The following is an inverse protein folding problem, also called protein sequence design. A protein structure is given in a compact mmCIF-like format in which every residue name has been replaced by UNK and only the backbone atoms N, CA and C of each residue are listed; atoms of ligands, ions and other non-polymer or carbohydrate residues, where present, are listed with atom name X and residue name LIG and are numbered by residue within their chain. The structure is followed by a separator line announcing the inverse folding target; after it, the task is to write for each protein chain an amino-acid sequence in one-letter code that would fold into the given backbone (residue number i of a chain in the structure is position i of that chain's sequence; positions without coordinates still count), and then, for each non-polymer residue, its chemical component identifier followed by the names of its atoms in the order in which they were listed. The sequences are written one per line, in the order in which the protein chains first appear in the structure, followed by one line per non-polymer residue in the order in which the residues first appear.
data_IF_449028219346
#
_entry.id   IF_449028219346
#
_cell.length_a   1.000
_cell.length_b   1.000
_cell.length_c   1.000
_cell.angle_alpha   90.00
_cell.angle_beta   90.00
_cell.angle_gamma   90.00
#
_symmetry.space_group_name_H-M   'P 1'
#
loop_
_entity.id
_entity.type
_entity.pdbx_description
1 polymer ?
#
# COMPACT_ATOMS: atom_id res chain seq x y z
N UNK A 1 -5.77 16.54 14.83
CA UNK A 1 -6.10 15.48 14.21
C UNK A 1 -6.73 15.33 13.38
N UNK A 2 -6.42 15.54 11.87
CA UNK A 2 -7.55 15.43 10.76
C UNK A 2 -8.26 13.86 10.35
N UNK A 3 -9.96 14.07 10.66
CA UNK A 3 -10.06 13.11 10.09
C UNK A 3 -10.48 12.95 9.04
N UNK A 4 -9.90 11.46 8.86
CA UNK A 4 -9.74 10.52 7.08
C UNK A 4 -11.48 10.69 6.90
N UNK A 5 -12.35 11.15 6.42
CA UNK A 5 -13.64 11.01 6.05
C UNK A 5 -13.91 10.10 4.58
N UNK A 6 -12.96 9.95 3.99
CA UNK A 6 -12.95 9.44 2.31
C UNK A 6 -11.61 8.66 2.14
N UNK A 7 -11.34 8.01 1.10
CA UNK A 7 -10.30 7.18 0.76
C UNK A 7 -9.27 8.56 -0.04
N UNK A 8 -10.25 9.22 -1.11
CA UNK A 8 -9.52 10.28 -1.04
C UNK A 8 -8.23 10.86 0.12
N UNK A 9 -9.34 12.01 0.95
CA UNK A 9 -8.45 12.43 1.80
C UNK A 9 -7.57 11.41 2.76
N UNK A 10 -7.09 9.85 2.75
CA UNK A 10 -6.53 8.91 3.05
C UNK A 10 -5.35 9.22 1.91
N UNK A 11 -5.34 8.88 0.60
CA UNK A 11 -4.18 9.09 -0.13
C UNK A 11 -3.64 10.68 -0.26
N UNK A 12 -4.41 11.73 0.05
CA UNK A 12 -3.89 13.11 -0.19
C UNK A 12 -2.98 13.19 1.19
N UNK A 13 -3.37 12.66 2.31
CA UNK A 13 -2.76 12.22 3.39
C UNK A 13 -1.18 11.59 3.53
N UNK A 14 -1.34 10.49 3.07
CA UNK A 14 -0.16 9.81 2.45
C UNK A 14 0.78 10.43 1.87
N UNK A 15 0.23 10.89 0.74
CA UNK A 15 1.06 11.68 -0.26
C UNK A 15 1.60 13.18 0.36
N UNK A 16 1.28 13.88 1.75
CA UNK A 16 1.13 14.76 1.79
C UNK A 16 2.68 14.63 2.91
N UNK A 17 2.88 13.06 3.53
CA UNK A 17 3.97 12.44 4.23
C UNK A 17 5.05 11.99 2.88
N UNK A 18 5.00 12.16 1.43
CA UNK A 18 6.20 11.93 0.69
C UNK A 18 5.50 10.06 0.22
N UNK A 19 4.68 9.90 0.53
CA UNK A 19 4.27 8.41 0.40
C UNK A 19 3.93 8.51 -1.22
N UNK A 20 4.49 7.83 -2.39
CA UNK A 20 4.13 7.41 -3.23
C UNK A 20 2.35 7.05 -3.58
N UNK A 21 1.51 7.28 -3.97
CA UNK A 21 0.27 6.55 -3.78
C UNK A 21 0.02 5.98 -5.16
N UNK A 22 -0.64 4.90 -5.32
CA UNK A 22 -1.64 4.60 -6.34
C UNK A 22 -2.70 4.08 -5.95
N UNK A 23 -3.69 3.84 -7.54
CA UNK A 23 -5.16 3.49 -7.18
C UNK A 23 -4.87 1.65 -7.41
N UNK A 24 -5.87 1.16 -6.46
CA UNK A 24 -5.78 0.11 -6.38
C UNK A 24 -7.48 -0.47 -6.61
N UNK A 25 -8.14 -1.64 -7.51
CA UNK A 25 -8.93 -2.05 -7.74
C UNK A 25 -10.09 -1.97 -5.75
N UNK A 26 -11.42 -2.22 -5.95
CA UNK A 26 -12.24 -1.95 -4.86
C UNK A 26 -12.97 -3.47 -5.20
N UNK A 27 -13.26 -3.59 -4.08
CA UNK A 27 -14.02 -5.04 -3.72
C UNK A 27 -15.93 -4.43 -3.77
N UNK A 28 -16.70 -5.13 -4.65
CA UNK A 28 -18.05 -5.07 -4.48
C UNK A 28 -19.03 -6.17 -4.12
N UNK A 29 -19.58 -5.50 -2.86
CA UNK A 29 -20.20 -6.42 -2.23
C UNK A 29 -21.65 -6.81 -3.14
N UNK A 30 -22.30 -7.62 -3.74
CA UNK A 30 -23.26 -8.22 -4.36
C UNK A 30 -24.08 -8.93 -3.13
N UNK A 31 -25.38 -7.52 -3.16
CA UNK A 31 -26.53 -8.62 -1.92
C UNK A 31 -27.10 -9.80 -2.31
N UNK A 32 -27.31 -9.84 -3.55
CA UNK A 32 -28.37 -10.26 -4.21
C UNK A 32 -27.36 -11.95 -4.05
N UNK A 33 -26.21 -12.27 -4.41
CA UNK A 33 -25.47 -13.53 -4.44
C UNK A 33 -24.79 -13.85 -3.09
N UNK A 34 -24.68 -13.04 -2.79
CA UNK A 34 -23.86 -12.87 -1.20
C UNK A 34 -22.27 -12.64 -1.12
N UNK A 35 -21.91 -12.26 -2.71
CA UNK A 35 -20.40 -12.63 -3.26
C UNK A 35 -19.70 -11.18 -3.29
N UNK A 36 -18.24 -11.03 -3.34
CA UNK A 36 -17.35 -9.97 -3.29
C UNK A 36 -17.25 -10.68 -4.63
N UNK A 37 -17.16 -9.22 -5.65
CA UNK A 37 -16.57 -9.14 -6.75
C UNK A 37 -15.57 -8.01 -7.15
N UNK A 38 -14.28 -8.00 -7.99
CA UNK A 38 -13.57 -6.82 -8.47
C UNK A 38 -14.22 -6.15 -8.90
N UNK A 39 -14.20 -4.56 -8.66
CA UNK A 39 -14.28 -3.27 -9.65
C UNK A 39 -13.68 -3.67 -10.83
N UNK A 40 -12.19 -4.59 -11.10
CA UNK A 40 -11.94 -4.77 -12.25
C UNK A 40 -12.70 -5.63 -13.45
N UNK A 41 -13.57 -6.14 -13.09
CA UNK A 41 -14.75 -6.63 -13.96
C UNK A 41 -14.02 -8.48 -14.64
N UNK A 42 -12.87 -8.59 -13.66
CA UNK A 42 -12.58 -10.57 -14.31
C UNK A 42 -13.28 -11.20 -13.05
N UNK A 43 -14.22 -12.12 -13.99
CA UNK A 43 -14.73 -13.35 -13.02
C UNK A 43 -13.58 -13.94 -12.08
N UNK A 44 -12.18 -14.20 -12.27
CA UNK A 44 -11.75 -14.81 -11.94
C UNK A 44 -10.26 -13.82 -11.09
N UNK A 45 -10.90 -13.00 -10.24
CA UNK A 45 -9.98 -12.28 -9.77
C UNK A 45 -9.53 -12.85 -8.53
N UNK A 46 -8.10 -12.92 -8.49
CA UNK A 46 -7.06 -14.13 -6.99
C UNK A 46 -6.77 -13.03 -5.90
N UNK A 47 -7.54 -11.44 -6.33
CA UNK A 47 -7.05 -10.31 -5.57
C UNK A 47 -7.90 -9.43 -5.51
N UNK A 48 -9.31 -9.19 -5.14
CA UNK A 48 -10.39 -8.61 -4.89
C UNK A 48 -9.73 -7.26 -4.52
N UNK A 49 -10.07 -6.20 -5.15
CA UNK A 49 -9.73 -4.80 -4.09
C UNK A 49 -7.84 -4.72 -3.61
N UNK A 50 -7.40 -5.21 -3.95
CA UNK A 50 -5.80 -5.25 -3.44
C UNK A 50 -4.57 -5.08 -5.13
N UNK A 51 -5.17 -5.40 -5.81
CA UNK A 51 -4.41 -5.26 -7.37
C UNK A 51 -4.37 -3.45 -7.79
N UNK A 52 -3.30 -3.00 -8.16
CA UNK A 52 -3.37 -1.61 -9.04
C UNK A 52 -4.18 -1.37 -10.32
N UNK A 53 -4.19 -0.45 -10.66
CA UNK A 53 -5.33 0.23 -11.85
C UNK A 53 -4.56 0.39 -12.76
N UNK A 54 -4.76 -0.43 -14.10
CA UNK A 54 -3.97 -0.10 -14.92
C UNK A 54 -2.75 -0.82 -15.21
N UNK A 55 -2.40 -1.31 -16.58
CA UNK A 55 -1.04 -1.66 -16.91
C UNK A 55 0.39 -0.89 -16.53
N UNK A 56 0.53 0.03 -16.37
CA UNK A 56 1.53 1.08 -15.78
C UNK A 56 1.35 1.47 -14.31
N UNK A 57 0.96 0.95 -13.61
CA UNK A 57 -0.04 1.41 -12.45
C UNK A 57 1.41 2.26 -11.28
N UNK A 58 2.49 1.75 -11.51
CA UNK A 58 3.66 1.91 -10.95
C UNK A 58 4.32 3.52 -11.99
N UNK A 59 4.43 3.39 -12.71
CA UNK A 59 4.51 4.86 -13.38
C UNK A 59 3.60 5.87 -13.11
N UNK A 60 2.00 5.56 -12.46
CA UNK A 60 1.09 6.59 -12.51
C UNK A 60 1.32 6.73 -10.90
N UNK A 61 2.41 5.92 -10.18
CA UNK A 61 2.38 6.49 -8.54
C UNK A 61 2.93 8.31 -8.46
N UNK A 62 2.39 8.70 -7.93
CA UNK A 62 2.70 10.11 -7.04
C UNK A 62 2.21 10.68 -5.61
N UNK A 63 3.07 11.58 -5.84
CA UNK A 63 2.81 12.53 -4.27
C UNK A 63 1.94 13.55 -4.95
N UNK A 64 1.87 14.12 -5.99
CA UNK A 64 1.20 15.55 -6.79
C UNK A 64 -0.24 15.34 -6.34
N UNK A 65 -0.79 16.39 -5.62
CA UNK A 65 -2.29 16.68 -4.68
C UNK A 65 -3.14 16.62 -6.02
N UNK A 66 -2.96 16.96 -6.85
CA UNK A 66 -3.77 17.14 -8.06
C UNK A 66 -4.06 15.91 -9.09
N UNK A 67 -3.45 15.61 -9.09
CA UNK A 67 -3.20 14.09 -9.62
C UNK A 67 -3.96 13.33 -8.96
N UNK A 68 -3.54 13.44 -7.73
CA UNK A 68 -4.52 12.29 -6.87
C UNK A 68 -6.09 12.99 -6.86
N UNK A 69 -7.01 13.78 -7.04
CA UNK A 69 -7.66 14.40 -6.50
C UNK A 69 -8.17 14.10 -8.34
N UNK A 70 -7.41 14.14 -9.49
CA UNK A 70 -7.91 13.13 -10.64
C UNK A 70 -8.50 12.01 -11.04
N UNK A 71 -7.21 11.35 -9.85
CA UNK A 71 -7.45 9.98 -10.41
C UNK A 71 -8.65 9.36 -9.75
N UNK A 72 -8.70 10.35 -8.43
CA UNK A 72 -10.02 9.63 -7.75
C UNK A 72 -11.47 10.13 -7.90
N UNK A 73 -11.86 11.12 -9.22
CA UNK A 73 -12.94 11.82 -9.95
C UNK A 73 -13.32 10.58 -10.57
N UNK A 74 -12.44 9.53 -10.95
CA UNK A 74 -13.24 8.47 -12.08
C UNK A 74 -13.69 7.03 -11.23
N UNK A 75 -13.85 7.17 -9.93
CA UNK A 75 -14.23 5.95 -9.08
C UNK A 75 -13.74 6.04 -7.61
N UNK A 76 -14.37 5.40 -6.57
CA UNK A 76 -13.77 5.68 -5.05
C UNK A 76 -12.75 4.29 -5.48
N UNK A 77 -11.53 4.72 -5.57
CA UNK A 77 -10.52 3.16 -5.60
C UNK A 77 -10.25 3.52 -3.99
N UNK A 78 -9.35 2.07 -3.94
CA UNK A 78 -8.96 2.09 -3.12
C UNK A 78 -7.63 2.51 -3.18
N UNK A 79 -6.82 2.92 -1.97
CA UNK A 79 -5.23 3.29 -1.92
C UNK A 79 -4.65 2.34 -1.69
N UNK A 80 -2.91 2.47 -2.68
CA UNK A 80 -1.97 1.88 -2.08
C UNK A 80 -0.70 2.58 -2.11
N UNK A 81 0.04 1.97 -1.21
CA UNK A 81 1.78 2.74 -1.61
C UNK A 81 2.83 2.13 -1.99
N UNK A 82 3.48 2.92 -3.05
CA UNK A 82 4.82 1.79 -3.75
C UNK A 82 5.62 1.94 -3.04
N UNK A 83 6.28 0.73 -2.68
CA UNK A 83 7.39 0.11 -1.56
C UNK A 83 8.41 -0.14 -2.35
N UNK A 84 9.55 -0.39 -2.08
CA UNK A 84 11.15 -0.54 -2.84
C UNK A 84 11.51 0.67 -3.79
N UNK A 85 12.31 0.14 -4.72
CA UNK A 85 13.02 0.81 -6.14
C UNK A 85 12.61 0.77 -7.08
N UNK A 86 13.22 1.72 -7.72
CA UNK A 86 11.70 1.35 -9.18
C UNK A 86 10.91 2.56 -9.52
N UNK A 87 10.32 2.24 -10.41
CA UNK A 87 9.20 3.42 -10.91
C UNK A 87 9.41 4.55 -11.01
N UNK A 88 10.31 5.36 -11.45
CA UNK A 88 10.49 6.67 -10.73
C UNK A 88 11.05 7.15 -9.35
N UNK A 89 10.95 6.72 -8.30
CA UNK A 89 10.95 6.82 -6.85
C UNK A 89 12.52 7.24 -6.90
N UNK A 90 12.89 8.36 -6.28
CA UNK A 90 14.21 8.60 -6.18
C UNK A 90 14.84 7.45 -4.88
N UNK A 91 16.26 6.81 -4.68
CA UNK A 91 16.48 6.22 -3.77
C UNK A 91 16.00 6.75 -2.12
N UNK A 92 16.57 8.07 -2.46
CA UNK A 92 16.21 8.49 -0.83
C UNK A 92 15.00 8.77 -0.38
N UNK A 93 13.97 8.78 -1.00
CA UNK A 93 12.46 8.80 -0.87
C UNK A 93 11.99 7.03 -1.13
N UNK A 94 12.34 6.05 -1.56
CA UNK A 94 11.84 4.95 -1.25
C UNK A 94 11.78 4.64 0.06
N UNK A 95 10.76 3.43 0.11
CA UNK A 95 10.54 2.92 1.70
C UNK A 95 10.46 1.36 1.48
N UNK A 96 10.64 0.46 2.44
CA UNK A 96 10.41 -1.14 2.57
C UNK A 96 9.30 -0.89 3.72
N UNK A 97 8.62 -1.98 3.23
CA UNK A 97 7.35 -2.97 4.45
C UNK A 97 8.43 -3.80 4.98
N UNK A 98 8.07 -4.07 6.68
CA UNK A 98 8.85 -5.15 6.92
C UNK A 98 7.47 -5.61 7.67
N UNK A 99 7.23 -7.45 7.16
CA UNK A 99 6.01 -7.34 7.44
C UNK A 99 6.10 -8.76 8.19
N UNK A 100 6.15 -9.35 9.57
CA UNK A 100 5.91 -10.46 9.93
C UNK A 100 4.96 -11.66 10.07
N UNK A 101 4.78 -12.49 9.33
CA UNK A 101 3.82 -13.18 9.12
C UNK A 101 3.53 -14.76 10.27
N UNK A 102 4.77 -14.97 10.69
CA UNK A 102 4.60 -15.44 12.07
C UNK A 102 5.01 -15.33 13.27
N UNK A 103 4.56 -16.04 14.55
CA UNK A 103 5.19 -15.70 15.50
C UNK A 103 6.71 -15.35 16.21
N UNK A 104 7.50 -16.30 15.77
CA UNK A 104 8.89 -16.12 15.68
C UNK A 104 9.34 -14.84 14.89
N UNK A 105 9.07 -14.67 13.93
CA UNK A 105 9.37 -13.56 12.85
C UNK A 105 8.64 -12.20 13.95
N UNK A 106 7.80 -12.52 14.43
CA UNK A 106 7.05 -11.32 14.99
C UNK A 106 8.12 -10.90 16.58
N UNK A 107 8.58 -11.73 17.23
CA UNK A 107 9.29 -12.01 18.27
C UNK A 107 10.85 -11.43 17.87
N UNK A 108 11.18 -11.90 16.85
CA UNK A 108 12.67 -11.10 16.14
C UNK A 108 12.67 -9.63 15.66
N UNK A 109 11.33 -9.65 15.18
CA UNK A 109 11.14 -8.09 14.78
C UNK A 109 11.12 -7.21 15.79
N UNK A 110 10.09 -7.77 16.83
CA UNK A 110 10.42 -7.27 18.39
C UNK A 110 11.65 -6.80 18.92
N UNK A 111 12.40 -7.49 18.93
CA UNK A 111 13.61 -7.36 19.64
C UNK A 111 15.04 -6.27 18.31
N UNK A 112 14.72 -6.91 17.58
CA UNK A 112 15.75 -6.03 16.21
C UNK A 112 15.56 -4.82 16.30
N UNK A 113 14.27 -4.04 16.04
CA UNK A 113 13.29 -2.95 15.87
C UNK A 113 12.61 -2.14 17.22
N UNK A 114 13.61 -2.80 18.51
CA UNK A 114 12.99 -2.19 19.68
C UNK A 114 13.15 -0.64 19.61
N UNK A 115 14.13 -0.16 19.04
CA UNK A 115 14.81 1.13 19.39
C UNK A 115 14.98 1.95 18.40
N UNK A 116 13.96 1.42 16.88
CA UNK A 116 13.81 1.79 15.87
C UNK A 116 12.10 2.29 15.23
N UNK A 117 11.66 2.75 16.27
CA UNK A 117 10.22 3.04 16.30
C UNK A 117 9.91 3.99 15.33
N UNK A 118 8.46 3.58 14.18
CA UNK A 118 7.82 3.58 13.08
C UNK A 118 6.44 3.02 12.80
N UNK A 119 5.97 4.28 12.30
CA UNK A 119 4.53 3.70 11.67
C UNK A 119 4.47 2.90 11.39
N UNK A 120 3.30 1.83 12.73
CA UNK A 120 2.97 0.58 12.15
C UNK A 120 1.43 0.26 12.10
N UNK A 121 1.13 -0.95 12.12
CA UNK A 121 -0.40 -1.38 11.58
C UNK A 121 -0.53 -2.68 11.64
N UNK A 122 -1.46 -3.31 12.01
CA UNK A 122 -1.97 -4.62 12.23
C UNK A 122 -2.90 -4.95 10.94
N UNK A 123 -2.38 -5.72 10.11
CA UNK A 123 -2.98 -6.41 9.10
C UNK A 123 -3.97 -8.16 9.45
N UNK A 124 -4.72 -8.34 10.13
CA UNK A 124 -5.16 -9.21 9.86
C UNK A 124 -4.30 -10.22 10.72
N UNK A 125 -3.56 -10.69 10.87
CA UNK A 125 -2.26 -12.04 11.13
C UNK A 125 -0.99 -11.16 11.47
N UNK A 126 -0.76 -10.44 10.52
CA UNK A 126 0.75 -9.31 9.98
C UNK A 126 0.83 -7.92 10.84
N UNK A 127 1.81 -7.78 11.46
CA UNK A 127 2.45 -6.47 11.67
C UNK A 127 3.46 -6.16 10.72
N UNK A 128 3.10 -4.98 10.04
CA UNK A 128 3.60 -4.35 9.58
C UNK A 128 4.23 -2.81 9.88
N UNK A 129 5.69 -2.58 9.15
CA UNK A 129 6.95 -1.69 9.83
C UNK A 129 6.83 -0.65 8.30
N UNK A 130 7.01 0.62 8.69
CA UNK A 130 7.29 1.18 7.20
C UNK A 130 9.08 1.73 7.61
N UNK A 131 9.56 1.30 6.94
CA UNK A 131 11.03 2.56 6.87
C UNK A 131 11.96 2.65 5.73
N UNK A 132 12.65 3.66 5.89
CA UNK A 132 13.56 4.05 4.69
C UNK A 132 14.21 3.03 4.29
N UNK A 133 13.74 3.23 2.76
CA UNK A 133 14.89 1.73 1.69
C UNK A 133 16.30 2.04 2.39
N UNK A 134 17.02 1.12 2.73
CA UNK A 134 18.57 1.02 2.57
C UNK A 134 18.93 -0.16 1.48
N UNK A 135 20.40 0.92 0.91
CA UNK A 135 21.23 0.22 -0.21
C UNK A 135 21.86 -1.33 0.04
N UNK A 136 22.07 -1.36 1.38
CA UNK A 136 22.88 -2.61 1.83
C UNK A 136 21.31 -3.71 2.00
N UNK A 137 20.23 -3.47 2.19
CA UNK A 137 19.15 -4.48 1.99
C UNK A 137 18.84 -5.19 0.55
N UNK A 138 19.00 -6.42 0.75
CA UNK A 138 18.81 -7.40 -0.77
C UNK A 138 17.63 -6.83 -1.09
N UNK A 139 18.15 -6.93 -3.00
CA UNK A 139 16.94 -6.83 -3.39
C UNK A 139 15.95 -8.08 -3.48
N UNK A 140 15.32 -8.42 -2.89
CA UNK A 140 14.61 -9.66 -3.05
C UNK A 140 13.26 -9.38 -2.22
N UNK A 141 11.88 -9.63 -2.86
CA UNK A 141 10.69 -9.44 -1.62
C UNK A 141 10.35 -10.15 -0.67
N UNK A 142 10.92 -11.30 -0.60
CA UNK A 142 10.56 -12.15 0.45
C UNK A 142 11.87 -12.70 1.25
N UNK A 143 12.48 -12.48 2.04
CA UNK A 143 13.15 -12.91 3.17
C UNK A 143 12.95 -14.04 3.79
N UNK A 144 12.76 -15.61 3.80
CA UNK A 144 12.81 -16.62 4.05
C UNK A 144 13.60 -16.97 5.35
#
# INVERSE_FOLDING_TARGET
MTLIHSVLDGALQLASHGLYVVRLHYPIFDHQSKQVRCSCGRSECSAEGKHPVGAQWGKSATTDADSIRDFWREADWNVGVLLGLGHGIPEDEAIIDIEDDTTEGRQLADVMLRDCPTVSWTSGKSVHRIYRWDPRLPQVANMT
#
